data_IF_449423675261
#
_entry.id   IF_449423675261
#
_cell.length_a   1.000
_cell.length_b   1.000
_cell.length_c   1.000
_cell.angle_alpha   90.00
_cell.angle_beta   90.00
_cell.angle_gamma   90.00
#
_symmetry.space_group_name_H-M   'P 1'
#
loop_
_entity.id
_entity.type
_entity.pdbx_description
1 polymer ?
#
# COMPACT_ATOMS: atom_id res chain seq x y z
N UNK A 1 -8.42 13.47 14.64
CA UNK A 1 -9.58 14.31 13.10
C UNK A 1 -9.85 12.69 12.68
N UNK A 2 -11.02 12.34 12.27
CA UNK A 2 -11.04 11.12 11.05
C UNK A 2 -10.69 11.40 10.28
N UNK A 3 -9.99 10.55 9.69
CA UNK A 3 -9.48 10.45 8.11
C UNK A 3 -10.08 9.36 7.81
N UNK A 4 -10.18 9.63 6.31
CA UNK A 4 -10.40 8.23 5.60
C UNK A 4 -9.65 8.12 4.65
N UNK A 5 -9.45 6.88 4.28
CA UNK A 5 -8.30 6.45 3.11
C UNK A 5 -9.22 5.23 1.96
N UNK A 6 -8.90 5.39 1.14
CA UNK A 6 -9.87 4.53 -0.10
C UNK A 6 -9.12 4.30 -0.98
N UNK A 7 -9.53 3.28 -2.00
CA UNK A 7 -8.57 2.10 -2.86
C UNK A 7 -9.68 2.15 -3.85
N UNK A 8 -8.93 2.59 -5.12
CA UNK A 8 -9.47 1.95 -6.35
C UNK A 8 -8.92 1.93 -7.74
N UNK A 9 -9.21 0.64 -7.79
CA UNK A 9 -9.69 -0.76 -7.71
C UNK A 9 -9.34 -1.04 -5.79
N UNK A 10 -10.10 -1.81 -5.35
CA UNK A 10 -9.77 -1.67 -3.84
C UNK A 10 -8.26 -2.72 -3.61
N UNK A 11 -7.78 -2.11 -2.84
CA UNK A 11 -6.35 -2.92 -2.67
C UNK A 11 -6.50 -4.04 -1.59
N UNK A 12 -6.17 -5.09 -2.33
CA UNK A 12 -6.59 -6.43 -1.07
C UNK A 12 -5.49 -6.27 0.02
N UNK A 13 -4.27 -5.58 -0.14
CA UNK A 13 -3.48 -5.77 1.63
C UNK A 13 -2.98 -4.86 1.67
N UNK A 14 -2.34 -4.44 2.71
CA UNK A 14 -1.41 -3.28 3.21
C UNK A 14 -0.25 -3.51 4.24
N UNK A 15 0.76 -3.12 4.30
CA UNK A 15 1.58 -3.20 5.05
C UNK A 15 1.50 -2.12 6.05
N UNK A 16 1.98 -2.52 7.07
CA UNK A 16 1.96 -1.34 8.61
C UNK A 16 3.91 -0.71 8.70
N UNK A 17 4.55 -0.24 8.49
CA UNK A 17 6.01 0.26 8.94
C UNK A 17 6.03 0.96 10.11
N UNK A 18 6.55 0.65 11.58
CA UNK A 18 7.14 1.55 12.23
C UNK A 18 8.49 1.09 12.46
N UNK A 19 9.32 2.00 12.33
CA UNK A 19 10.81 2.04 12.75
C UNK A 19 11.11 1.86 13.40
N UNK A 20 12.79 1.53 14.14
CA UNK A 20 13.32 1.43 15.31
C UNK A 20 14.49 2.22 15.63
N UNK A 21 14.62 2.82 16.84
CA UNK A 21 15.75 3.88 16.98
C UNK A 21 16.96 2.92 16.97
N UNK A 22 17.29 1.73 17.17
CA UNK A 22 18.00 0.98 16.73
C UNK A 22 18.52 0.76 15.68
N UNK A 23 17.18 0.46 14.95
CA UNK A 23 17.69 0.35 13.39
C UNK A 23 18.03 1.78 12.51
N UNK A 24 17.38 2.57 13.13
CA UNK A 24 17.34 3.81 12.77
C UNK A 24 16.78 5.82 13.84
N UNK A 25 18.70 5.68 13.70
CA UNK A 25 19.21 6.17 14.72
C UNK A 25 18.55 7.40 15.23
N UNK A 26 17.83 8.14 14.19
CA UNK A 26 17.02 9.15 14.58
C UNK A 26 15.81 9.11 14.59
N UNK A 27 14.99 7.99 14.87
CA UNK A 27 13.62 7.76 14.58
C UNK A 27 13.28 8.20 15.96
N UNK A 28 12.18 8.46 16.05
CA UNK A 28 11.28 9.20 17.41
C UNK A 28 9.98 8.71 17.66
N UNK A 29 9.29 7.82 17.06
CA UNK A 29 8.11 7.20 16.88
C UNK A 29 6.71 8.45 16.11
N UNK A 30 7.79 9.30 15.10
CA UNK A 30 7.41 10.42 15.10
C UNK A 30 6.50 10.65 13.89
N UNK A 31 6.36 9.33 13.25
CA UNK A 31 5.83 9.06 11.88
C UNK A 31 5.44 7.14 11.79
N UNK A 32 4.52 6.63 10.96
CA UNK A 32 4.90 5.15 10.43
C UNK A 32 4.30 5.30 8.93
N UNK A 33 4.39 4.09 8.08
CA UNK A 33 3.90 3.86 7.25
C UNK A 33 2.92 2.99 7.38
N UNK A 34 1.58 3.13 5.87
CA UNK A 34 0.49 2.54 5.59
C UNK A 34 0.34 2.40 4.01
N UNK A 35 1.19 1.13 3.86
CA UNK A 35 1.41 1.10 2.10
C UNK A 35 0.24 0.22 2.06
N UNK A 36 -0.70 0.75 1.18
CA UNK A 36 -2.09 -0.17 0.77
C UNK A 36 -1.69 -0.49 -0.68
N UNK A 37 -1.38 -2.11 -1.41
CA UNK A 37 -0.87 -2.94 -2.44
C UNK A 37 -1.97 -3.45 -2.93
N UNK A 38 -1.61 -2.87 -4.63
CA UNK A 38 -2.70 -4.06 -5.25
C UNK A 38 -2.91 -5.49 -5.48
N UNK A 39 -1.49 -6.15 -4.71
CA UNK A 39 -1.37 -7.34 -4.65
C UNK A 39 -0.52 -8.09 -3.55
N UNK A 40 -0.28 -8.98 -3.14
CA UNK A 40 0.34 -9.34 -1.92
C UNK A 40 1.83 -9.32 -2.08
N UNK A 41 2.24 -9.50 -0.90
CA UNK A 41 4.19 -9.69 -1.07
C UNK A 41 4.11 -10.85 -1.52
N UNK A 42 5.22 -11.08 -2.17
CA UNK A 42 5.47 -12.55 -2.98
C UNK A 42 4.83 -13.10 -4.29
N UNK A 43 3.40 -12.23 -4.78
CA UNK A 43 2.42 -13.03 -5.71
C UNK A 43 3.35 -13.58 -6.60
N UNK A 44 4.47 -12.91 -7.06
CA UNK A 44 5.35 -13.75 -8.24
C UNK A 44 5.66 -15.34 -8.32
N UNK A 45 5.22 -15.86 -7.00
CA UNK A 45 5.24 -16.98 -6.66
C UNK A 45 4.17 -17.82 -6.76
N UNK A 46 3.09 -17.48 -6.57
CA UNK A 46 1.52 -18.16 -6.55
C UNK A 46 0.96 -18.36 -8.06
N UNK A 47 0.51 -19.27 -7.94
CA UNK A 47 -0.33 -19.58 -9.31
C UNK A 47 -0.78 -18.52 -10.19
N UNK A 48 -0.34 -18.48 -11.21
CA UNK A 48 -1.29 -17.11 -12.39
C UNK A 48 -0.55 -15.79 -11.52
N UNK A 49 0.39 -15.47 -10.54
CA UNK A 49 0.93 -14.58 -10.21
C UNK A 49 0.08 -14.00 -9.33
N UNK A 50 -1.00 -14.72 -8.19
CA UNK A 50 -2.22 -13.78 -7.40
C UNK A 50 -2.61 -12.88 -7.56
N UNK A 51 -2.85 -11.66 -7.13
CA UNK A 51 -3.49 -11.07 -7.83
C UNK A 51 -2.57 -9.71 -8.61
N UNK A 52 -1.21 -9.91 -8.88
CA UNK A 52 -0.62 -9.31 -10.03
C UNK A 52 -1.39 -9.19 -11.01
N UNK A 53 -1.70 -8.26 -12.05
CA UNK A 53 -2.25 -7.88 -13.24
C UNK A 53 -1.20 -7.80 -14.52
N UNK A 54 -1.25 -9.38 -15.32
CA UNK A 54 -0.14 -9.31 -16.47
C UNK A 54 -0.76 -8.28 -17.82
N UNK A 55 0.00 -7.59 -17.85
CA UNK A 55 -0.11 -6.95 -19.43
C UNK A 55 1.16 -7.34 -20.56
N UNK A 56 -0.06 -7.14 -21.55
CA UNK A 56 1.06 -7.43 -22.78
C UNK A 56 1.69 -5.95 -23.33
N UNK A 57 2.57 -6.10 -24.20
CA UNK A 57 2.92 -5.02 -24.92
C UNK A 57 1.99 -4.09 -25.55
N UNK A 58 2.31 -2.98 -24.55
CA UNK A 58 1.06 -2.09 -24.77
C UNK A 58 -0.18 -1.33 -24.20
N UNK A 59 -0.30 -2.13 -23.57
CA UNK A 59 -1.70 -2.47 -21.98
C UNK A 59 -0.72 -1.54 -20.76
N UNK A 60 -1.77 -1.26 -20.44
CA UNK A 60 -1.66 -0.32 -18.89
C UNK A 60 -2.29 -0.88 -18.28
N UNK A 61 -2.10 -0.47 -16.62
CA UNK A 61 -3.48 -0.64 -15.67
C UNK A 61 -3.45 0.47 -14.78
N UNK A 62 -4.52 1.04 -13.76
CA UNK A 62 -4.31 2.19 -13.18
C UNK A 62 -4.69 1.60 -11.78
N UNK A 63 -4.00 1.99 -10.62
CA UNK A 63 -4.86 2.11 -9.33
C UNK A 63 -4.74 3.42 -8.69
N UNK A 64 -5.86 4.07 -7.50
CA UNK A 64 -5.87 5.30 -6.91
C UNK A 64 -5.61 4.98 -5.70
N UNK A 65 -5.36 5.81 -5.02
CA UNK A 65 -5.74 6.68 -3.31
C UNK A 65 -6.10 7.74 -3.06
N UNK A 66 -7.28 7.58 -2.76
CA UNK A 66 -8.03 8.95 -2.22
C UNK A 66 -7.62 9.11 -0.83
N UNK A 67 -7.27 10.59 0.33
CA UNK A 67 -7.02 10.36 1.31
C UNK A 67 -8.05 11.37 1.56
N UNK A 68 -9.12 11.62 2.23
CA UNK A 68 -10.31 12.71 3.45
C UNK A 68 -10.10 12.57 4.52
N UNK A 69 -9.75 13.99 4.43
CA UNK A 69 -9.54 14.99 6.24
C UNK A 69 -10.69 15.51 5.99
N UNK A 70 -11.51 14.54 7.37
CA UNK A 70 -12.73 15.59 7.88
C UNK A 70 -12.35 15.88 8.94
N UNK A 71 -12.95 17.28 9.16
CA UNK A 71 -12.81 18.02 10.41
C UNK A 71 -14.70 17.64 11.09
N UNK A 72 -14.49 17.46 12.57
CA UNK A 72 -15.62 17.22 13.46
C UNK A 72 -16.19 18.63 13.57
#
# INVERSE_FOLDING_TARGET
MPSSWETTPLAPCYFIFVSDPAFDKGYAFDFFCLEPMSHAPDDHHRPEGGDLIALAPGESTTSEMSLRVALL
#
